data_IF_532420529737
#
_entry.id   IF_532420529737
#
_cell.length_a   1.000
_cell.length_b   1.000
_cell.length_c   1.000
_cell.angle_alpha   90.00
_cell.angle_beta   90.00
_cell.angle_gamma   90.00
#
_symmetry.space_group_name_H-M   'P 1'
#
loop_
_entity.id
_entity.type
_entity.pdbx_description
1 polymer ?
#
# COMPACT_ATOMS: atom_id res chain seq x y z
N UNK A 1 -18.69 -2.66 26.56
CA UNK A 1 -17.13 -1.50 26.02
C UNK A 1 -15.92 -2.40 25.71
N UNK A 2 -15.79 -3.46 24.69
CA UNK A 2 -14.82 -4.60 24.40
C UNK A 2 -13.53 -4.20 23.51
N UNK A 3 -12.28 -3.67 24.19
CA UNK A 3 -11.64 -4.41 23.05
C UNK A 3 -11.11 -3.63 22.16
N UNK A 4 -10.92 -2.25 21.89
CA UNK A 4 -10.41 -1.70 20.31
C UNK A 4 -8.85 -1.65 20.45
N UNK A 5 -8.59 -2.81 20.95
CA UNK A 5 -6.94 -3.28 21.08
C UNK A 5 -6.06 -4.59 20.56
N UNK A 6 -6.65 -4.66 19.25
CA UNK A 6 -6.67 -5.98 18.75
C UNK A 6 -5.76 -5.79 17.15
N UNK A 7 -6.21 -3.85 16.51
CA UNK A 7 -5.74 -3.59 15.01
C UNK A 7 -4.64 -3.44 15.10
N UNK A 8 -3.66 -3.09 15.68
CA UNK A 8 -2.14 -2.42 16.27
C UNK A 8 -1.00 -3.54 15.80
N UNK A 9 -1.42 -4.62 15.89
CA UNK A 9 -0.36 -5.77 15.03
C UNK A 9 -0.63 -5.70 14.01
N UNK A 10 -0.93 -5.12 12.69
CA UNK A 10 -1.84 -5.31 11.96
C UNK A 10 -0.71 -5.28 10.29
N UNK A 11 0.03 -4.57 11.08
CA UNK A 11 1.68 -4.10 9.88
C UNK A 11 2.67 -5.10 9.40
N UNK A 12 2.74 -5.64 8.53
CA UNK A 12 3.50 -6.66 7.91
C UNK A 12 5.02 -6.77 7.86
N UNK A 13 5.52 -6.75 9.10
CA UNK A 13 7.12 -7.31 9.21
C UNK A 13 7.61 -7.98 7.67
N UNK A 14 6.88 -8.49 7.25
CA UNK A 14 7.22 -9.52 5.76
C UNK A 14 7.07 -8.82 4.67
N UNK A 15 6.46 -7.53 4.76
CA UNK A 15 6.42 -7.10 3.70
C UNK A 15 5.53 -7.49 2.26
N UNK A 16 4.41 -8.63 3.00
CA UNK A 16 3.66 -9.08 1.94
C UNK A 16 2.25 -8.00 1.60
N UNK A 17 2.47 -7.92 0.43
CA UNK A 17 0.96 -6.75 -0.52
C UNK A 17 0.31 -7.41 -0.76
N UNK A 18 0.00 -8.97 -1.19
CA UNK A 18 -1.07 -9.30 -1.08
C UNK A 18 -1.81 -9.14 -0.20
N UNK A 19 -1.37 -9.69 1.17
CA UNK A 19 -2.00 -9.96 2.02
C UNK A 19 -2.55 -8.70 2.71
N UNK A 20 -1.41 -7.50 2.24
CA UNK A 20 -2.06 -6.46 2.98
C UNK A 20 -3.13 -6.11 2.29
N UNK A 21 -3.61 -6.14 0.98
CA UNK A 21 -4.42 -6.03 0.15
C UNK A 21 -5.51 -6.49 0.33
N UNK A 22 -5.39 -7.87 0.47
CA UNK A 22 -7.11 -8.46 1.29
C UNK A 22 -7.31 -8.09 2.39
N UNK A 23 -6.43 -7.75 3.29
CA UNK A 23 -6.61 -6.75 4.65
C UNK A 23 -7.81 -5.56 4.51
N UNK A 24 -7.62 -4.78 3.23
CA UNK A 24 -7.99 -3.37 3.24
C UNK A 24 -9.15 -3.06 1.72
N UNK A 25 -9.02 -4.15 0.74
CA UNK A 25 -10.10 -4.24 -0.69
C UNK A 25 -11.68 -3.97 0.29
N UNK A 26 -11.70 -4.16 0.97
CA UNK A 26 -13.53 -4.56 1.70
C UNK A 26 -13.15 -3.03 2.46
N UNK A 27 -12.91 -2.01 2.88
CA UNK A 27 -13.03 -0.81 3.70
C UNK A 27 -13.38 0.02 3.19
N UNK A 28 -13.43 1.11 3.88
CA UNK A 28 -13.63 2.59 2.85
C UNK A 28 -12.65 3.20 2.71
N UNK A 29 -13.14 4.55 1.92
CA UNK A 29 -11.73 5.19 1.41
C UNK A 29 -10.89 5.68 2.48
N UNK A 30 -11.61 6.09 3.56
CA UNK A 30 -10.73 6.82 5.14
C UNK A 30 -9.92 5.96 5.28
N UNK A 31 -10.63 4.50 5.50
CA UNK A 31 -9.64 3.64 6.30
C UNK A 31 -8.60 3.08 5.47
N UNK A 32 -8.96 2.84 4.19
CA UNK A 32 -8.22 2.54 3.31
C UNK A 32 -6.55 3.49 3.06
N UNK A 33 -6.89 4.82 3.13
CA UNK A 33 -6.11 5.56 3.20
C UNK A 33 -5.35 5.81 4.17
N UNK A 34 -5.86 5.50 5.37
CA UNK A 34 -5.16 5.71 6.84
C UNK A 34 -4.50 4.52 7.11
N UNK A 35 -4.56 3.22 6.68
CA UNK A 35 -4.22 2.12 6.90
C UNK A 35 -2.79 2.25 5.95
N UNK A 36 -3.03 2.37 4.70
CA UNK A 36 -1.77 2.31 3.26
C UNK A 36 -1.13 3.42 3.88
N UNK A 37 -1.18 4.72 4.94
CA UNK A 37 -0.25 5.45 5.44
C UNK A 37 1.29 4.87 6.18
N UNK A 38 -0.09 4.33 7.36
CA UNK A 38 0.22 3.63 8.65
C UNK A 38 1.39 2.37 8.44
N UNK A 39 0.98 1.80 7.11
CA UNK A 39 1.83 0.45 6.39
C UNK A 39 3.20 1.27 5.94
N UNK A 40 2.93 2.70 5.27
CA UNK A 40 4.28 2.96 4.26
C UNK A 40 5.54 3.69 5.43
N UNK A 41 4.51 4.07 6.69
CA UNK A 41 5.48 4.44 7.92
C UNK A 41 6.06 3.16 8.47
N UNK A 42 5.54 2.49 8.34
CA UNK A 42 6.24 1.42 9.02
C UNK A 42 7.06 0.46 8.50
N UNK A 43 7.39 0.61 6.85
CA UNK A 43 8.14 -0.32 6.36
C UNK A 43 9.43 0.98 6.02
N UNK A 44 9.21 2.34 6.20
CA UNK A 44 10.25 3.37 6.47
C UNK A 44 11.01 2.88 7.35
N UNK A 45 10.44 2.67 8.49
CA UNK A 45 11.07 2.37 9.98
C UNK A 45 11.59 0.84 9.71
N UNK A 46 11.07 -0.13 9.44
CA UNK A 46 11.18 -1.36 8.80
C UNK A 46 12.71 -0.80 8.09
N UNK A 47 12.97 -0.31 7.18
CA UNK A 47 14.51 -0.06 6.54
C UNK A 47 15.27 0.45 7.35
N UNK A 48 15.14 1.20 8.24
CA UNK A 48 15.73 2.21 9.07
C UNK A 48 16.19 0.79 9.74
N UNK A 49 15.52 0.25 10.48
CA UNK A 49 15.80 -0.96 11.91
C UNK A 49 16.44 -1.98 10.91
N UNK A 50 16.21 -2.68 9.34
CA UNK A 50 17.10 -3.76 9.19
C UNK A 50 18.36 -3.39 8.51
N UNK A 51 18.69 -2.10 7.60
CA UNK A 51 19.88 -1.78 7.84
C UNK A 51 20.75 -1.56 8.86
N UNK A 52 20.64 -0.77 9.63
CA UNK A 52 21.18 -1.03 11.23
C UNK A 52 21.68 -2.63 11.51
N UNK A 53 20.80 -3.05 11.55
CA UNK A 53 21.22 -4.63 11.96
C UNK A 53 21.41 -5.60 10.83
N UNK A 54 22.30 -4.71 9.83
CA UNK A 54 23.20 -5.08 8.59
C UNK A 54 22.60 -6.30 7.64
N UNK A 55 21.23 -6.18 7.46
CA UNK A 55 20.35 -6.77 6.53
C UNK A 55 21.24 -6.27 4.62
N UNK A 56 20.82 -7.65 4.09
CA UNK A 56 21.66 -7.64 2.74
C UNK A 56 20.70 -5.89 1.63
N UNK A 57 21.31 -5.82 0.97
CA UNK A 57 20.57 -4.81 -0.21
C UNK A 57 19.38 -5.39 -0.80
N UNK A 58 19.44 -6.73 -1.00
CA UNK A 58 18.44 -7.67 -1.24
C UNK A 58 16.96 -7.52 -0.99
N UNK A 59 17.39 -7.77 0.77
CA UNK A 59 16.35 -7.26 1.78
C UNK A 59 15.93 -5.63 1.87
N UNK A 60 16.53 -5.12 1.72
CA UNK A 60 16.75 -3.72 2.04
C UNK A 60 15.31 -3.33 0.09
N UNK A 61 15.97 -3.48 -0.82
CA UNK A 61 15.63 -3.41 -1.72
C UNK A 61 14.01 -3.94 -2.08
N UNK A 62 13.21 -4.98 -1.35
CA UNK A 62 12.36 -5.80 -1.07
C UNK A 62 11.79 -4.83 -0.31
N UNK A 63 12.09 -4.76 1.19
CA UNK A 63 10.79 -3.61 1.58
C UNK A 63 10.71 -2.16 0.90
N UNK A 64 11.94 -1.66 0.08
CA UNK A 64 11.89 -0.32 -0.68
C UNK A 64 10.59 -0.20 -1.42
N UNK A 65 10.74 -1.22 -2.54
CA UNK A 65 9.60 -1.74 -3.71
C UNK A 65 8.21 -1.93 -2.56
N UNK A 66 8.07 -2.83 -1.57
CA UNK A 66 6.59 -2.41 -0.60
C UNK A 66 6.41 -1.12 -0.67
N UNK A 67 7.50 -0.41 -0.09
CA UNK A 67 7.24 0.81 0.42
C UNK A 67 6.51 1.67 -0.78
N UNK A 68 7.54 1.81 -2.23
CA UNK A 68 6.85 2.58 -3.15
C UNK A 68 5.67 2.00 -3.63
N UNK A 69 5.25 0.73 -3.71
CA UNK A 69 4.03 0.34 -4.00
C UNK A 69 3.23 1.06 -3.30
N UNK A 70 2.78 1.30 -1.67
CA UNK A 70 1.84 1.53 -1.03
C UNK A 70 1.80 3.06 -1.09
N UNK A 71 3.18 3.99 -1.40
CA UNK A 71 3.46 5.40 -1.41
C UNK A 71 2.82 5.58 -2.68
N UNK A 72 2.84 5.02 -3.80
CA UNK A 72 2.13 5.44 -4.86
C UNK A 72 0.75 4.73 -5.16
N UNK A 73 0.19 3.62 -4.44
CA UNK A 73 -1.51 4.00 -4.13
C UNK A 73 -1.81 5.54 -3.19
N UNK A 74 -1.22 5.59 -2.51
CA UNK A 74 -1.54 7.05 -1.80
C UNK A 74 -1.73 8.21 -2.11
N UNK A 75 -0.50 8.54 -3.22
CA UNK A 75 -0.21 9.48 -4.40
C UNK A 75 -1.51 9.40 -5.19
N UNK A 76 -1.87 8.43 -5.74
CA UNK A 76 -3.35 8.23 -6.29
C UNK A 76 -4.06 8.68 -5.67
N UNK A 77 -4.48 7.70 -4.79
CA UNK A 77 -5.93 8.34 -3.67
C UNK A 77 -5.79 10.19 -2.96
N UNK A 78 -4.69 10.64 -2.65
CA UNK A 78 -4.53 11.67 -2.70
C UNK A 78 -4.46 12.51 -3.59
N UNK A 79 -3.73 12.56 -4.56
CA UNK A 79 -4.12 13.34 -5.61
C UNK A 79 -4.71 13.30 -6.84
N UNK A 80 -5.13 12.06 -7.02
CA UNK A 80 -5.98 11.70 -8.42
C UNK A 80 -4.76 11.55 -9.48
N UNK A 81 -4.24 11.35 -10.04
CA UNK A 81 -3.05 11.37 -10.60
C UNK A 81 -2.24 9.82 -10.46
N UNK A 82 -1.39 9.39 -11.88
CA UNK A 82 -0.48 8.28 -11.62
C UNK A 82 0.48 8.63 -10.87
N UNK A 83 0.87 7.97 -9.80
CA UNK A 83 2.74 7.64 -9.23
C UNK A 83 3.14 8.15 -10.58
N UNK A 84 4.66 8.07 -10.77
CA UNK A 84 5.99 7.76 -11.28
C UNK A 84 6.18 6.76 -11.04
N UNK A 85 6.09 5.71 -11.85
CA UNK A 85 6.58 4.33 -11.57
C UNK A 85 8.00 3.86 -12.54
N UNK A 86 8.94 4.19 -11.58
CA UNK A 86 10.16 3.82 -12.18
C UNK A 86 10.43 2.51 -12.60
N UNK A 87 10.26 0.94 -12.65
CA UNK A 87 10.52 -0.09 -13.00
C UNK A 87 9.27 -0.56 -13.26
N UNK A 88 9.55 -2.17 -14.25
CA UNK A 88 8.46 -3.36 -14.32
C UNK A 88 8.35 -3.56 -13.10
N UNK A 89 8.83 -3.65 -11.97
CA UNK A 89 8.62 -4.60 -11.03
C UNK A 89 7.39 -3.27 -9.91
N UNK A 90 7.87 -2.37 -9.55
CA UNK A 90 6.98 -1.10 -9.15
C UNK A 90 5.78 -1.16 -10.00
N UNK A 91 5.77 -1.21 -11.25
CA UNK A 91 4.41 -1.19 -11.70
C UNK A 91 3.40 -2.52 -11.78
N UNK A 92 4.32 -3.61 -11.61
CA UNK A 92 3.85 -5.03 -11.05
C UNK A 92 3.09 -4.96 -9.74
N UNK A 93 3.58 -4.55 -8.68
CA UNK A 93 3.08 -3.87 -7.62
C UNK A 93 2.52 -3.47 -7.27
N UNK A 94 2.02 -1.76 -8.11
CA UNK A 94 0.82 -1.20 -7.73
C UNK A 94 -0.11 -1.33 -8.54
N UNK A 95 -0.26 -2.33 -9.77
CA UNK A 95 -1.53 -3.24 -10.04
C UNK A 95 -1.81 -3.93 -9.33
N UNK A 96 -1.40 -4.02 -8.48
CA UNK A 96 -2.37 -5.03 -7.71
C UNK A 96 -3.88 -4.52 -6.71
N UNK A 97 -3.37 -2.91 -6.89
CA UNK A 97 -4.04 -1.97 -5.86
C UNK A 97 -5.16 -1.97 -7.09
N UNK A 98 -5.48 -1.92 -8.02
CA UNK A 98 -6.83 -2.01 -8.47
C UNK A 98 -7.63 -2.22 -8.11
N UNK A 99 -7.40 -3.68 -7.38
CA UNK A 99 -9.04 -4.30 -6.88
C UNK A 99 -9.36 -3.36 -5.81
N UNK A 100 -8.60 -2.93 -4.74
CA UNK A 100 -9.06 -1.94 -3.78
C UNK A 100 -9.69 -0.55 -4.35
N UNK A 101 -9.31 -0.31 -5.34
CA UNK A 101 -9.70 0.65 -6.06
C UNK A 101 -10.92 1.06 -6.94
N UNK A 102 -11.49 -0.32 -7.59
CA UNK A 102 -12.31 -0.95 -7.83
C UNK A 102 -13.35 -0.95 -7.20
N UNK A 103 -13.35 -1.73 -5.86
CA UNK A 103 -14.02 -1.95 -4.85
C UNK A 103 -14.46 -0.88 -4.09
N UNK A 104 -13.93 0.85 -4.02
CA UNK A 104 -14.16 1.99 -3.33
C UNK A 104 -14.77 2.29 -4.79
N UNK A 105 -15.08 2.25 -6.06
CA UNK A 105 -15.61 2.89 -7.20
C UNK A 105 -17.04 2.15 -6.91
N UNK A 106 -16.96 0.94 -6.54
CA UNK A 106 -18.04 0.29 -6.38
C UNK A 106 -19.18 0.79 -5.16
N UNK A 107 -18.70 1.11 -4.48
CA UNK A 107 -18.82 1.60 -3.27
C UNK A 107 -19.20 2.84 -3.13
N UNK A 108 -18.74 3.75 -4.54
CA UNK A 108 -19.15 5.01 -5.04
C UNK A 108 -18.73 6.47 -4.33
N UNK A 109 -17.30 5.50 -3.48
CA UNK A 109 -16.26 6.25 -3.07
C UNK A 109 -14.82 7.13 -3.50
N UNK A 110 -14.99 6.26 -4.76
CA UNK A 110 -14.14 6.66 -5.69
C UNK A 110 -14.64 7.02 -7.35
N UNK A 111 -14.32 8.08 -8.02
CA UNK A 111 -14.35 8.16 -9.34
C UNK A 111 -14.21 7.15 -10.04
N UNK A 112 -14.87 6.09 -11.33
CA UNK A 112 -14.94 5.57 -12.14
C UNK A 112 -13.60 5.48 -12.78
N UNK A 113 -12.99 6.70 -13.59
CA UNK A 113 -11.94 7.43 -13.94
C UNK A 113 -11.01 7.16 -13.38
N UNK A 114 -10.86 6.85 -11.78
CA UNK A 114 -9.53 6.36 -10.72
C UNK A 114 -8.79 5.25 -11.45
N UNK A 115 -9.31 4.12 -11.95
CA UNK A 115 -9.37 2.65 -12.92
C UNK A 115 -8.53 2.86 -14.16
N UNK A 116 -8.49 4.01 -14.96
CA UNK A 116 -7.90 4.75 -15.89
C UNK A 116 -6.19 4.24 -15.41
N UNK A 117 -5.88 4.79 -14.27
CA UNK A 117 -4.68 4.92 -14.00
C UNK A 117 -3.86 3.75 -13.39
N UNK A 118 -4.88 2.37 -13.57
CA UNK A 118 -3.97 1.32 -13.36
C UNK A 118 -4.29 0.48 -15.38
N UNK A 119 -5.23 0.91 -16.39
CA UNK A 119 -5.37 0.50 -17.71
C UNK A 119 -4.55 1.09 -18.32
N UNK A 120 -3.39 0.57 -18.55
CA UNK A 120 -2.20 0.64 -19.95
C UNK A 120 -2.84 1.28 -20.62
#
# INVERSE_FOLDING_TARGET
MENFNLATDMISEECDLDRFIDAIEDLTYHDVLTLTLKEGYAADDLIVHRRRGGASEEELERISEYNRALRGFVFLLQVGERPDLSTEGDQEKYQKFRRVAKSLVERGELLPAILNYFDD
#
